data_IF_972945180214
#
_entry.id   IF_972945180214
#
_cell.length_a   1.000
_cell.length_b   1.000
_cell.length_c   1.000
_cell.angle_alpha   90.00
_cell.angle_beta   90.00
_cell.angle_gamma   90.00
#
_symmetry.space_group_name_H-M   'P 1'
#
loop_
_entity.id
_entity.type
_entity.pdbx_description
1 polymer ?
#
# COMPACT_ATOMS: atom_id res chain seq x y z
N UNK A 1 12.64 0.45 -0.14
CA UNK A 1 11.62 1.58 -0.67
C UNK A 1 10.64 1.29 0.56
N UNK A 2 9.60 1.89 1.51
CA UNK A 2 8.65 1.48 2.55
C UNK A 2 7.24 1.75 1.89
N UNK A 3 6.53 0.29 1.65
CA UNK A 3 5.16 0.37 1.33
C UNK A 3 4.45 0.51 2.26
N UNK A 4 3.22 1.31 2.55
CA UNK A 4 2.82 1.38 3.86
C UNK A 4 1.15 1.44 3.54
N UNK A 5 0.52 0.45 3.46
CA UNK A 5 -1.11 0.43 4.08
C UNK A 5 -1.85 0.73 4.68
N UNK A 6 -2.66 1.73 4.64
CA UNK A 6 -3.90 2.38 5.66
C UNK A 6 -4.69 1.81 4.99
N UNK A 7 -5.79 0.96 6.06
CA UNK A 7 -6.86 0.81 6.02
C UNK A 7 -7.90 1.54 7.01
N UNK A 8 -8.72 1.99 5.83
CA UNK A 8 -10.08 3.29 5.41
C UNK A 8 -10.80 2.68 6.27
N UNK A 9 -11.21 3.01 7.13
CA UNK A 9 -12.40 2.54 8.39
C UNK A 9 -12.94 0.91 8.79
N UNK A 10 -12.07 0.30 8.34
CA UNK A 10 -12.26 -0.93 9.06
C UNK A 10 -11.01 -1.65 10.08
N UNK A 11 -9.97 -0.91 10.85
CA UNK A 11 -8.82 -0.73 11.72
C UNK A 11 -8.38 -2.18 11.93
N UNK A 12 -8.65 -3.32 10.69
CA UNK A 12 -8.09 -4.43 10.56
C UNK A 12 -6.44 -4.50 10.82
N UNK A 13 -6.00 -3.47 10.51
CA UNK A 13 -4.68 -3.23 10.56
C UNK A 13 -4.33 -2.48 11.29
N UNK A 14 -3.44 -2.72 12.23
CA UNK A 14 -3.07 -2.00 13.72
C UNK A 14 -1.77 -0.85 12.90
N UNK A 15 -1.79 0.06 13.08
CA UNK A 15 -1.43 1.61 12.99
C UNK A 15 0.17 1.15 11.34
N UNK A 16 -0.89 1.05 10.47
CA UNK A 16 -0.47 0.62 9.26
C UNK A 16 0.04 -0.91 8.48
N UNK A 17 0.21 -1.40 7.52
CA UNK A 17 0.74 -2.64 7.46
C UNK A 17 2.11 -2.49 6.22
N UNK A 18 3.27 -2.55 6.85
CA UNK A 18 4.89 -1.75 6.22
C UNK A 18 5.44 -2.66 5.67
N UNK A 19 5.31 -2.88 4.30
CA UNK A 19 6.67 -3.83 3.47
C UNK A 19 7.57 -2.71 2.73
N UNK A 20 9.30 -3.68 2.63
CA UNK A 20 9.88 -3.43 2.11
C UNK A 20 9.65 -3.81 0.69
N UNK A 21 9.96 -2.96 -0.42
CA UNK A 21 10.19 -3.72 -1.73
C UNK A 21 11.51 -2.69 -1.82
N UNK A 22 12.04 -3.45 -3.55
CA UNK A 22 13.39 -3.14 -4.04
C UNK A 22 12.40 -3.21 -5.60
N UNK A 23 11.25 -3.06 -5.98
CA UNK A 23 10.48 -2.92 -7.51
C UNK A 23 9.01 -2.36 -7.40
N UNK A 24 9.49 -1.52 -7.36
CA UNK A 24 8.06 -0.36 -7.28
C UNK A 24 7.50 0.20 -8.62
N UNK A 25 8.18 0.41 -9.60
CA UNK A 25 7.09 0.01 -11.13
C UNK A 25 6.71 -1.39 -10.89
N UNK A 26 7.12 -2.29 -11.17
CA UNK A 26 6.32 -3.59 -10.95
C UNK A 26 5.21 -3.56 -10.20
N UNK A 27 5.57 -2.99 -8.42
CA UNK A 27 4.42 -3.08 -7.79
C UNK A 27 3.15 -2.00 -8.11
N UNK A 28 3.67 -0.98 -8.75
CA UNK A 28 2.46 0.42 -8.59
C UNK A 28 1.76 -0.38 -10.36
N UNK A 29 2.72 -1.09 -11.09
CA UNK A 29 2.00 -1.45 -12.46
C UNK A 29 0.89 -2.52 -11.80
N UNK A 30 1.07 -3.55 -10.94
CA UNK A 30 0.24 -4.74 -10.56
C UNK A 30 -1.11 -3.96 -9.53
N UNK A 31 -0.32 -2.90 -8.92
CA UNK A 31 -2.17 -2.49 -8.09
C UNK A 31 -2.34 -1.18 -9.17
N UNK A 32 -2.75 -1.04 -9.99
CA UNK A 32 -3.06 -0.34 -11.24
C UNK A 32 -4.09 -1.23 -11.92
N UNK A 33 -3.32 -1.85 -12.41
CA UNK A 33 -4.09 -3.58 -13.02
C UNK A 33 -4.86 -4.12 -12.29
N UNK A 34 -5.15 -4.53 -11.11
CA UNK A 34 -5.66 -5.32 -10.60
C UNK A 34 -6.92 -4.67 -9.19
N UNK A 35 -6.27 -3.50 -9.28
CA UNK A 35 -7.05 -2.53 -7.69
C UNK A 35 -7.41 -3.16 -6.68
N UNK A 36 -6.41 -4.29 -6.18
CA UNK A 36 -6.49 -5.20 -5.23
C UNK A 36 -5.33 -6.35 -4.53
N UNK A 37 -5.37 -6.06 -3.19
CA UNK A 37 -3.89 -6.46 -2.78
C UNK A 37 -4.35 -7.26 -1.59
N UNK A 38 -3.81 -8.32 -1.50
CA UNK A 38 -4.18 -9.54 -0.26
C UNK A 38 -2.77 -9.16 0.85
N UNK A 39 -3.38 -8.90 1.63
CA UNK A 39 -3.17 -8.68 3.26
C UNK A 39 -3.23 -9.67 4.22
N UNK A 40 -2.64 -10.16 5.16
CA UNK A 40 -2.90 -11.33 5.95
C UNK A 40 -4.26 -12.05 5.76
N UNK A 41 -3.71 -13.04 4.35
CA UNK A 41 -5.06 -13.87 3.55
C UNK A 41 -6.10 -13.12 3.39
N UNK A 42 -6.45 -11.95 3.79
CA UNK A 42 -7.78 -11.32 3.35
C UNK A 42 -7.59 -10.14 2.09
N UNK A 43 -8.56 -10.13 1.58
CA UNK A 43 -8.41 -9.33 0.11
C UNK A 43 -9.13 -7.93 0.37
N UNK A 44 -8.64 -7.07 -0.02
CA UNK A 44 -8.59 -5.48 0.40
C UNK A 44 -8.63 -5.42 -1.71
N UNK A 45 -9.66 -3.62 -1.43
CA UNK A 45 -9.47 -3.01 -2.45
C UNK A 45 -8.68 -1.77 -2.26
N UNK A 46 -7.93 -1.54 -3.82
CA UNK A 46 -7.19 -0.34 -3.44
C UNK A 46 -7.96 1.28 -3.81
N UNK A 47 -8.16 1.59 -3.09
CA UNK A 47 -8.70 2.87 -3.33
C UNK A 47 -8.15 4.18 -3.40
N UNK A 48 -6.77 4.29 -3.24
CA UNK A 48 -5.79 5.59 -3.25
C UNK A 48 -4.32 4.65 -3.38
N UNK A 49 -3.60 5.62 -4.17
CA UNK A 49 -2.06 5.53 -3.54
C UNK A 49 -1.22 6.59 -3.54
N UNK A 50 -0.03 6.92 -2.84
CA UNK A 50 0.59 8.54 -3.47
C UNK A 50 1.98 7.96 -2.59
N UNK A 51 2.86 8.65 -3.59
CA UNK A 51 4.01 8.43 -3.88
C UNK A 51 4.82 9.69 -2.98
N UNK A 52 5.53 9.38 -1.72
CA UNK A 52 6.28 10.50 -1.46
C UNK A 52 7.72 10.52 -1.36
N UNK A 53 8.41 11.38 -1.85
CA UNK A 53 9.74 11.07 -1.52
C UNK A 53 10.15 12.57 -0.85
N UNK A 54 11.18 11.74 0.22
CA UNK A 54 11.35 12.78 1.34
C UNK A 54 12.79 13.48 0.89
N UNK A 55 13.12 14.70 1.42
CA UNK A 55 14.27 15.38 0.90
C UNK A 55 15.63 14.59 1.53
N UNK A 56 15.57 13.94 2.47
CA UNK A 56 16.58 13.34 2.93
C UNK A 56 16.26 11.87 3.27
N UNK A 57 15.03 11.08 2.94
CA UNK A 57 14.37 9.72 3.57
C UNK A 57 14.54 8.89 2.44
N UNK A 58 14.36 7.73 2.76
CA UNK A 58 13.93 6.50 2.01
C UNK A 58 12.61 6.89 1.62
N UNK A 59 12.16 6.58 -0.46
CA UNK A 59 11.21 6.74 -0.24
C UNK A 59 10.08 6.02 0.26
N UNK A 60 8.86 6.63 -0.05
CA UNK A 60 7.63 5.71 0.67
C UNK A 60 6.41 6.08 0.05
N UNK A 61 5.85 4.28 -0.74
CA UNK A 61 4.11 4.85 -0.91
C UNK A 61 3.29 4.03 -0.28
N UNK A 62 2.13 5.22 -0.10
CA UNK A 62 1.16 4.98 0.98
C UNK A 62 -0.05 4.83 -0.16
N UNK A 63 -0.81 3.27 0.44
CA UNK A 63 -1.79 2.58 -0.35
C UNK A 63 -3.19 2.44 0.95
N UNK A 64 -4.07 3.20 0.36
CA UNK A 64 -5.22 3.56 0.62
C UNK A 64 -6.28 2.17 0.07
N UNK A 65 -6.52 1.80 1.22
CA UNK A 65 -7.11 0.09 1.32
C UNK A 65 -8.55 -0.32 2.06
N UNK A 66 -9.53 -0.88 1.41
CA UNK A 66 -10.91 -0.59 1.97
C UNK A 66 -10.94 -2.45 2.16
N UNK A 67 -12.18 -3.00 2.93
CA UNK A 67 -12.58 -4.52 2.80
C UNK A 67 -13.81 -4.44 1.03
N UNK A 68 -13.06 -5.24 0.24
CA UNK A 68 -13.98 -5.86 -0.55
C UNK A 68 -15.51 -5.92 -0.39
#
# INVERSE_FOLDING_TARGET
MKVIYHDVGTKILEDGFVVESNDIAGLMAILEATKKVRINKMEFRIDNYSLHYGSEMEPELHIDISLL
#
